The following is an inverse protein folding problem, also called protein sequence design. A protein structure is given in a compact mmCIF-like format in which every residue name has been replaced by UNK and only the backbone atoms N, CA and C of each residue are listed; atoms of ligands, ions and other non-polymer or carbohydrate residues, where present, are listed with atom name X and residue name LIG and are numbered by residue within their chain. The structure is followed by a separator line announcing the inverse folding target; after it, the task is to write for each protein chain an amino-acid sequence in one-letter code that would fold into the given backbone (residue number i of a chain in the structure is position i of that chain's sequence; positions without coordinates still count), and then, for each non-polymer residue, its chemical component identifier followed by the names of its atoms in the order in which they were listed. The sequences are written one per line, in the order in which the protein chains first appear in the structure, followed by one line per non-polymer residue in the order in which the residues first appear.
data_IF_313404608412
#
_entry.id   IF_313404608412
#
_cell.length_a   1.000
_cell.length_b   1.000
_cell.length_c   1.000
_cell.angle_alpha   90.00
_cell.angle_beta   90.00
_cell.angle_gamma   90.00
#
_symmetry.space_group_name_H-M   'P 1'
#
loop_
_entity.id
_entity.type
_entity.pdbx_description
1 polymer ?
#
# COMPACT_ATOMS: atom_id res chain seq x y z
N UNK A 1 -16.03 -7.24 -45.58
CA UNK A 1 -15.27 -7.41 -44.88
C UNK A 1 -16.16 -8.42 -43.75
N UNK A 2 -16.16 -9.75 -44.11
CA UNK A 2 -17.66 -10.76 -43.51
C UNK A 2 -16.81 -10.53 -41.80
N UNK A 3 -17.80 -10.18 -40.31
CA UNK A 3 -17.35 -9.99 -39.22
C UNK A 3 -18.10 -11.67 -39.14
N UNK A 4 -16.64 -12.15 -38.79
CA UNK A 4 -16.17 -13.54 -38.02
C UNK A 4 -17.64 -13.46 -37.02
N UNK A 5 -19.04 -14.56 -37.10
CA UNK A 5 -19.95 -15.08 -36.35
C UNK A 5 -19.99 -15.38 -35.65
N UNK A 6 -18.94 -16.22 -34.59
CA UNK A 6 -19.07 -16.56 -33.29
C UNK A 6 -17.15 -16.86 -32.80
N UNK A 7 -16.99 -16.38 -31.28
CA UNK A 7 -15.49 -16.55 -30.67
C UNK A 7 -15.09 -17.93 -31.19
N UNK A 8 -16.28 -19.37 -31.25
CA UNK A 8 -15.58 -21.22 -31.02
C UNK A 8 -15.00 -20.77 -32.66
N UNK A 9 -15.54 -19.99 -33.95
CA UNK A 9 -14.91 -20.34 -35.09
C UNK A 9 -13.49 -19.69 -35.06
N UNK A 10 -13.09 -19.29 -34.45
CA UNK A 10 -11.25 -18.77 -34.11
C UNK A 10 -10.80 -19.74 -33.15
N UNK A 11 -11.26 -20.52 -32.59
CA UNK A 11 -10.76 -21.56 -31.69
C UNK A 11 -9.83 -20.71 -30.45
N UNK A 12 -10.61 -19.64 -30.22
CA UNK A 12 -10.43 -18.57 -28.61
C UNK A 12 -10.21 -19.82 -27.36
N UNK A 13 -9.81 -19.44 -26.75
CA UNK A 13 -9.88 -20.32 -25.62
C UNK A 13 -10.88 -20.16 -24.87
N UNK A 14 -11.23 -21.24 -24.31
CA UNK A 14 -12.47 -21.22 -23.58
C UNK A 14 -12.02 -21.50 -22.24
N UNK A 15 -12.52 -20.67 -20.84
CA UNK A 15 -11.75 -20.50 -19.22
C UNK A 15 -12.46 -21.17 -18.61
N UNK A 16 -12.98 -22.59 -18.30
CA UNK A 16 -13.98 -23.05 -17.39
C UNK A 16 -14.34 -22.19 -16.18
N UNK A 17 -15.85 -22.51 -15.96
CA UNK A 17 -16.49 -21.54 -15.05
C UNK A 17 -16.71 -22.60 -14.35
N UNK A 18 -15.98 -22.55 -12.61
CA UNK A 18 -16.47 -23.72 -11.99
C UNK A 18 -16.63 -23.03 -10.68
N UNK A 19 -17.18 -23.98 -9.53
CA UNK A 19 -17.72 -23.46 -8.81
C UNK A 19 -16.81 -22.79 -7.51
N UNK A 20 -16.54 -22.55 -6.54
CA UNK A 20 -15.79 -21.90 -5.18
C UNK A 20 -14.91 -23.25 -4.54
N UNK A 21 -15.78 -23.92 -4.30
CA UNK A 21 -15.57 -25.42 -3.49
C UNK A 21 -14.56 -25.86 -5.28
N UNK A 22 -14.74 -25.97 -5.93
CA UNK A 22 -14.09 -26.71 -6.57
C UNK A 22 -12.60 -26.44 -7.22
N UNK A 23 -12.65 -24.92 -7.26
CA UNK A 23 -11.92 -24.23 -7.35
C UNK A 23 -10.49 -24.30 -6.21
N UNK A 24 -11.15 -24.00 -5.07
CA UNK A 24 -10.79 -24.39 -3.57
C UNK A 24 -10.07 -25.76 -3.39
N UNK A 25 -10.66 -27.08 -3.76
CA UNK A 25 -10.00 -28.41 -4.17
C UNK A 25 -8.73 -28.45 -5.18
N UNK A 26 -8.56 -27.25 -5.94
CA UNK A 26 -7.15 -27.47 -6.37
C UNK A 26 -6.11 -26.81 -5.67
N UNK A 27 -6.36 -26.42 -4.43
CA UNK A 27 -5.21 -26.42 -3.62
C UNK A 27 -4.49 -26.97 -3.04
N UNK A 28 -3.32 -27.14 -2.57
CA UNK A 28 -2.33 -28.78 -2.24
C UNK A 28 -2.20 -28.18 -0.56
N UNK A 29 -1.71 -28.84 0.43
CA UNK A 29 -0.69 -28.99 1.54
C UNK A 29 0.23 -28.58 0.87
N UNK A 30 0.64 -27.26 1.76
CA UNK A 30 2.17 -26.50 1.62
C UNK A 30 2.45 -25.44 0.41
N UNK A 31 1.27 -25.50 -0.34
CA UNK A 31 1.66 -24.43 -1.42
C UNK A 31 1.30 -23.00 -0.91
N UNK A 32 2.13 -22.16 -2.40
CA UNK A 32 2.19 -20.75 -1.95
C UNK A 32 0.87 -20.15 -2.05
N UNK A 33 0.03 -19.57 -2.21
CA UNK A 33 -0.36 -19.16 -2.57
C UNK A 33 -0.73 -17.15 -2.43
N UNK A 34 -1.38 -16.55 -4.09
CA UNK A 34 -1.09 -15.03 -3.96
C UNK A 34 -2.66 -14.91 -3.72
N UNK A 35 -3.04 -14.20 -2.68
CA UNK A 35 -4.47 -13.74 -2.77
C UNK A 35 -4.39 -11.86 -3.16
N UNK A 36 -5.02 -11.60 -4.40
CA UNK A 36 -5.34 -10.08 -4.53
C UNK A 36 -5.94 -9.58 -3.73
N UNK A 37 -5.65 -8.13 -3.98
CA UNK A 37 -6.55 -7.17 -3.16
C UNK A 37 -5.22 -6.09 -1.97
N UNK A 38 -5.67 -5.22 -2.13
CA UNK A 38 -5.55 -4.02 -0.59
C UNK A 38 -6.44 -3.68 0.31
N UNK A 39 -5.66 -4.27 1.46
CA UNK A 39 -6.85 -4.41 2.35
C UNK A 39 -7.82 -5.55 1.83
N UNK A 40 -8.92 -5.41 2.32
CA UNK A 40 -10.05 -5.92 1.65
C UNK A 40 -10.69 -5.58 -0.13
N UNK A 41 -10.31 -4.19 -0.41
CA UNK A 41 -10.70 -4.08 -1.51
C UNK A 41 -10.06 -4.44 -2.63
N UNK A 42 -10.65 -5.49 -3.61
CA UNK A 42 -10.37 -6.32 -4.34
C UNK A 42 -9.62 -7.62 -3.83
N UNK A 43 -10.25 -8.13 -2.81
CA UNK A 43 -9.93 -8.79 -1.93
C UNK A 43 -11.08 -10.31 -2.67
N UNK A 44 -10.38 -11.87 -3.11
CA UNK A 44 -11.01 -12.78 -3.45
C UNK A 44 -11.75 -13.36 -2.30
N UNK A 45 -12.77 -12.56 -1.33
CA UNK A 45 -13.41 -13.35 -0.46
C UNK A 45 -13.64 -14.57 -1.16
N UNK A 46 -14.55 -14.90 -2.13
CA UNK A 46 -15.36 -16.35 -1.87
C UNK A 46 -14.26 -17.07 -2.24
N UNK A 47 -13.20 -17.14 -3.10
CA UNK A 47 -12.14 -17.96 -2.83
C UNK A 47 -11.55 -18.43 -2.02
N UNK A 48 -11.07 -17.05 -1.51
CA UNK A 48 -10.22 -17.40 0.15
C UNK A 48 -11.46 -18.22 1.43
N UNK A 49 -12.84 -17.83 1.34
CA UNK A 49 -13.71 -18.44 1.98
C UNK A 49 -13.92 -19.89 1.46
N UNK A 50 -14.07 -20.37 0.35
CA UNK A 50 -14.27 -21.55 -0.11
C UNK A 50 -13.38 -22.55 0.55
N UNK A 51 -11.90 -21.94 0.43
CA UNK A 51 -10.75 -22.61 0.24
C UNK A 51 -10.32 -22.86 2.13
N UNK A 52 -11.19 -21.66 2.93
CA UNK A 52 -10.76 -21.93 4.61
C UNK A 52 -12.04 -23.34 4.77
N UNK A 53 -12.68 -23.71 3.93
CA UNK A 53 -14.08 -24.56 4.39
C UNK A 53 -13.26 -26.14 4.28
N UNK A 54 -11.75 -25.70 3.45
CA UNK A 54 -11.06 -27.45 2.82
C UNK A 54 -10.24 -27.09 4.26
N UNK A 55 -9.83 -28.84 4.26
CA UNK A 55 -8.94 -29.70 5.40
C UNK A 55 -7.09 -29.11 5.16
N UNK A 56 -6.96 -28.22 3.88
CA UNK A 56 -5.70 -27.77 3.18
C UNK A 56 -4.88 -26.98 4.19
N UNK A 57 -3.48 -26.99 4.32
CA UNK A 57 -2.76 -26.83 5.74
C UNK A 57 -1.11 -26.39 5.27
N UNK A 58 -0.51 -25.79 5.84
CA UNK A 58 0.49 -25.49 5.78
C UNK A 58 1.07 -24.51 4.28
N UNK A 59 -0.01 -23.34 4.31
CA UNK A 59 0.24 -22.84 3.32
C UNK A 59 0.78 -21.69 3.64
N UNK A 60 1.75 -21.06 2.56
CA UNK A 60 2.03 -19.78 2.39
C UNK A 60 1.62 -18.73 2.13
N UNK A 61 0.87 -17.64 2.41
CA UNK A 61 0.35 -17.01 2.15
C UNK A 61 1.00 -15.41 1.42
N UNK A 62 0.98 -14.79 0.38
CA UNK A 62 1.50 -13.86 -0.39
C UNK A 62 0.33 -12.65 -0.38
N UNK A 63 0.19 -11.93 0.12
CA UNK A 63 -0.48 -10.28 -0.58
C UNK A 63 -0.18 -9.70 0.55
N UNK A 64 -0.94 -8.16 0.76
CA UNK A 64 -0.92 -7.33 0.67
C UNK A 64 -0.75 -7.13 2.55
N UNK A 65 -1.28 -7.94 2.46
CA UNK A 65 -1.82 -8.20 4.11
C UNK A 65 -2.69 -9.57 4.03
N UNK A 66 -2.63 -10.49 5.28
CA UNK A 66 -3.60 -11.63 5.63
C UNK A 66 -5.26 -11.03 5.44
N UNK A 67 -5.51 -10.27 5.41
CA UNK A 67 -7.11 -9.99 5.15
C UNK A 67 -7.31 -9.29 6.65
N UNK A 68 -8.66 -9.35 7.09
CA UNK A 68 -8.90 -8.90 8.52
C UNK A 68 -9.70 -9.74 9.51
N UNK A 69 -9.92 -9.82 10.91
CA UNK A 69 -10.25 -10.43 11.50
C UNK A 69 -11.38 -11.63 10.83
N UNK A 70 -10.93 -13.02 10.25
CA UNK A 70 -12.15 -13.65 9.73
C UNK A 70 -12.84 -13.44 8.59
N UNK A 71 -11.96 -12.29 8.11
CA UNK A 71 -12.18 -12.18 6.36
C UNK A 71 -11.06 -12.43 5.42
N UNK A 72 -11.39 -12.75 4.13
CA UNK A 72 -10.44 -13.37 3.06
C UNK A 72 -8.97 -13.65 3.93
N UNK A 73 -8.01 -13.90 3.74
CA UNK A 73 -6.57 -14.46 4.61
C UNK A 73 -6.87 -14.75 5.84
N UNK A 74 -7.39 -14.08 6.45
CA UNK A 74 -7.70 -14.02 8.46
C UNK A 74 -8.31 -15.13 8.60
N UNK A 75 -9.66 -15.49 7.56
CA UNK A 75 -10.39 -17.17 7.66
C UNK A 75 -9.48 -18.16 7.76
N UNK A 76 -8.26 -17.94 6.88
CA UNK A 76 -7.29 -19.00 6.70
C UNK A 76 -6.48 -19.15 7.75
N UNK A 77 -5.76 -18.03 8.41
CA UNK A 77 -5.37 -17.94 9.47
C UNK A 77 -5.76 -18.66 10.79
N UNK A 78 -6.91 -17.76 10.59
CA UNK A 78 -7.88 -18.38 11.94
C UNK A 78 -8.15 -19.84 12.34
N UNK A 79 -8.28 -20.55 11.15
CA UNK A 79 -8.24 -22.30 10.86
C UNK A 79 -7.18 -22.62 11.09
N UNK A 80 -5.73 -22.37 10.85
CA UNK A 80 -4.65 -22.68 11.34
C UNK A 80 -4.16 -23.17 9.91
N UNK A 81 -4.56 -22.83 9.21
CA UNK A 81 -3.94 -23.03 7.45
C UNK A 81 -3.01 -22.19 7.45
N UNK A 82 -2.21 -21.31 8.21
CA UNK A 82 -1.21 -20.57 7.32
C UNK A 82 0.24 -21.06 8.07
N UNK A 83 1.02 -21.61 7.34
CA UNK A 83 1.89 -21.76 8.61
C UNK A 83 3.16 -20.30 8.03
N UNK A 84 3.08 -19.68 6.53
CA UNK A 84 4.21 -18.46 6.29
C UNK A 84 3.35 -17.29 5.84
N UNK A 85 3.46 -16.47 6.32
CA UNK A 85 2.74 -15.07 5.31
C UNK A 85 4.03 -14.05 5.01
N UNK A 86 3.47 -13.64 3.45
CA UNK A 86 4.35 -12.80 3.19
C UNK A 86 3.75 -11.46 2.40
N UNK A 87 3.99 -10.75 2.95
CA UNK A 87 3.49 -9.46 2.73
C UNK A 87 4.15 -7.97 3.53
N UNK A 88 3.11 -6.87 3.40
CA UNK A 88 3.80 -5.30 3.10
C UNK A 88 3.07 -5.17 4.96
N UNK A 89 2.56 -5.23 5.02
CA UNK A 89 1.11 -4.55 6.44
C UNK A 89 0.29 -5.18 7.32
N UNK A 90 0.74 -6.42 8.18
CA UNK A 90 -0.43 -7.12 8.63
C UNK A 90 -0.76 -6.63 9.62
N UNK A 91 -0.29 -5.30 10.52
CA UNK A 91 -0.53 -4.83 12.01
C UNK A 91 -2.19 -4.39 11.92
N UNK A 92 -2.70 -4.26 10.71
CA UNK A 92 -4.61 -4.13 10.43
C UNK A 92 -5.32 -5.25 11.01
N UNK A 93 -4.49 -6.63 11.34
CA UNK A 93 -5.21 -7.93 11.86
C UNK A 93 -4.29 -8.03 12.83
N UNK A 94 -4.79 -8.08 14.73
CA UNK A 94 -4.61 -8.34 15.47
C UNK A 94 -3.91 -9.91 15.45
N UNK A 95 -5.10 -10.80 15.14
CA UNK A 95 -4.82 -12.34 15.09
C UNK A 95 -3.32 -12.30 14.15
N UNK A 96 -2.78 -12.24 13.22
CA UNK A 96 -2.12 -12.12 12.33
C UNK A 96 -0.43 -11.59 13.62
N UNK A 97 -0.90 -10.72 14.15
CA UNK A 97 0.35 -10.31 15.12
C UNK A 97 0.30 -10.86 16.46
N UNK A 98 -0.26 -11.36 16.97
CA UNK A 98 -0.92 -12.53 17.86
C UNK A 98 0.08 -14.16 17.38
N UNK A 99 -0.01 -14.19 15.92
CA UNK A 99 -0.05 -15.57 15.69
C UNK A 99 2.25 -15.30 15.52
N UNK A 100 2.11 -14.01 14.83
CA UNK A 100 3.75 -13.79 14.36
C UNK A 100 4.20 -13.90 15.91
N UNK A 101 3.67 -13.24 16.76
CA UNK A 101 4.57 -13.26 18.40
C UNK A 101 4.52 -14.39 19.01
N UNK A 102 3.74 -15.60 18.87
CA UNK A 102 3.56 -16.62 19.38
C UNK A 102 4.64 -17.91 18.83
N UNK A 103 5.42 -17.37 17.13
CA UNK A 103 5.65 -18.05 16.65
C UNK A 103 4.74 -19.60 15.70
N UNK A 104 3.67 -19.01 16.03
CA UNK A 104 2.11 -19.86 14.78
C UNK A 104 2.17 -19.79 13.54
N UNK A 105 2.88 -18.42 13.29
CA UNK A 105 2.72 -17.71 11.87
C UNK A 105 4.28 -17.09 11.93
N UNK A 106 4.42 -18.05 10.78
CA UNK A 106 6.24 -17.23 9.92
C UNK A 106 6.02 -16.00 8.99
N UNK A 107 6.46 -14.70 9.65
CA UNK A 107 6.17 -13.49 8.85
C UNK A 107 7.32 -13.19 7.99
N UNK A 108 7.32 -12.90 6.75
CA UNK A 108 8.20 -12.09 5.87
C UNK A 108 7.39 -10.57 5.67
N UNK A 109 8.17 -9.61 5.94
CA UNK A 109 7.77 -8.05 5.64
C UNK A 109 8.62 -7.23 4.48
N UNK A 110 8.28 -7.12 3.66
CA UNK A 110 8.90 -6.76 1.95
C UNK A 110 8.10 -4.92 1.89
N UNK A 111 8.90 -4.17 1.66
CA UNK A 111 8.24 -2.98 1.46
C UNK A 111 7.26 -3.03 0.51
N UNK A 112 6.42 -2.25 0.31
CA UNK A 112 5.06 -2.59 -0.56
C UNK A 112 5.77 -2.41 -1.66
N UNK A 113 6.02 -0.98 -2.21
CA UNK A 113 6.54 -1.85 -3.73
C UNK A 113 7.85 -2.51 -3.71
N UNK A 114 8.29 -2.67 -3.07
CA UNK A 114 9.03 -4.13 -3.53
C UNK A 114 8.47 -5.35 -3.77
N UNK A 115 7.18 -5.87 -2.76
CA UNK A 115 6.42 -6.40 -2.84
C UNK A 115 5.61 -6.42 -3.89
N UNK A 116 4.99 -5.38 -4.41
CA UNK A 116 4.29 -5.49 -6.12
C UNK A 116 5.67 -5.58 -6.91
N UNK A 117 6.69 -5.46 -7.11
CA UNK A 117 7.45 -5.26 -8.13
C UNK A 117 7.89 -6.57 -8.18
N UNK A 118 8.01 -7.32 -7.10
CA UNK A 118 8.94 -8.99 -6.98
C UNK A 118 7.54 -9.65 -7.30
N UNK A 119 6.30 -9.60 -6.91
CA UNK A 119 5.22 -10.19 -8.08
C UNK A 119 5.43 -9.61 -9.38
N UNK A 120 4.82 -8.96 -9.90
CA UNK A 120 5.57 -8.67 -11.38
C UNK A 120 6.58 -9.13 -12.05
N UNK A 121 7.38 -9.14 -11.51
CA UNK A 121 8.82 -9.63 -11.64
C UNK A 121 8.56 -11.29 -11.96
N UNK A 122 7.96 -11.85 -11.12
CA UNK A 122 8.01 -13.50 -11.24
C UNK A 122 6.45 -13.01 -11.98
N UNK A 123 6.15 -12.86 -12.07
CA UNK A 123 4.84 -12.63 -13.67
C UNK A 123 5.86 -12.53 -15.22
N UNK A 124 6.55 -11.73 -15.13
CA UNK A 124 7.82 -11.55 -16.46
C UNK A 124 8.55 -12.38 -16.27
N UNK A 125 8.95 -13.67 -15.63
CA UNK A 125 9.83 -14.22 -16.39
C UNK A 125 11.67 -13.78 -15.15
N UNK A 126 11.37 -12.58 -14.56
CA UNK A 126 12.30 -11.76 -14.12
C UNK A 126 12.99 -12.16 -12.96
N UNK A 127 14.60 -12.89 -12.88
CA UNK A 127 14.98 -12.88 -11.30
C UNK A 127 14.76 -12.63 -9.87
N UNK A 128 14.39 -11.34 -10.26
CA UNK A 128 14.79 -10.14 -8.98
C UNK A 128 15.14 -9.05 -9.94
N UNK A 129 15.41 -7.66 -8.78
CA UNK A 129 15.67 -6.58 -9.38
C UNK A 129 16.48 -6.16 -7.68
N UNK A 130 17.45 -4.67 -8.39
CA UNK A 130 17.27 -3.80 -7.16
C UNK A 130 17.23 -3.08 -7.37
N UNK A 131 17.27 -2.31 -6.03
CA UNK A 131 15.90 -0.95 -5.56
C UNK A 131 16.68 0.01 -4.16
N UNK A 132 16.61 0.72 -4.38
CA UNK A 132 16.73 1.93 -2.90
C UNK A 132 16.15 1.79 -1.74
N UNK A 133 14.92 1.19 -2.37
CA UNK A 133 13.80 1.27 -0.96
C UNK A 133 14.31 -0.15 0.00
N UNK A 134 14.84 0.41 1.44
CA UNK A 134 15.22 -0.25 2.30
C UNK A 134 16.85 -0.34 2.50
N UNK A 135 17.19 0.27 1.60
CA UNK A 135 19.19 0.24 1.93
C UNK A 135 19.45 0.74 2.72
N UNK A 136 20.01 -0.03 3.66
CA UNK A 136 20.29 0.45 5.10
C UNK A 136 20.09 0.20 6.46
N UNK A 137 18.52 0.20 6.03
CA UNK A 137 17.92 -0.73 7.13
C UNK A 137 17.25 -2.13 7.45
N UNK A 138 17.08 -2.38 8.64
CA UNK A 138 17.02 -3.69 9.34
C UNK A 138 16.06 -4.20 8.54
N UNK A 139 14.94 -4.24 7.75
CA UNK A 139 14.54 -4.78 6.60
C UNK A 139 15.10 -5.42 5.49
N UNK A 140 16.20 -4.43 4.65
CA UNK A 140 17.30 -5.05 4.05
C UNK A 140 17.99 -6.40 4.54
N UNK A 141 18.21 -6.83 6.00
CA UNK A 141 18.93 -8.02 6.16
C UNK A 141 20.47 -8.00 6.01
N UNK A 142 20.43 -9.42 5.24
CA UNK A 142 21.46 -9.49 5.13
C UNK A 142 21.41 -9.71 3.08
N UNK A 143 20.89 -8.87 2.20
CA UNK A 143 20.68 -9.27 1.01
C UNK A 143 21.66 -8.67 0.39
N UNK A 144 21.83 -8.93 -0.66
CA UNK A 144 23.23 -8.33 -1.55
C UNK A 144 22.86 -7.07 -1.82
N UNK A 145 23.78 -6.30 -1.65
CA UNK A 145 23.69 -4.87 -1.44
C UNK A 145 25.22 -3.94 -2.89
N UNK A 146 24.02 -3.44 -4.01
CA UNK A 146 25.10 -2.95 -4.97
C UNK A 146 24.96 -1.24 -4.85
N UNK A 147 26.18 -0.55 -4.96
CA UNK A 147 26.43 0.98 -5.56
C UNK A 147 25.49 1.34 -6.94
N UNK A 148 24.56 1.51 -7.71
CA UNK A 148 24.28 2.27 -8.65
C UNK A 148 23.46 3.73 -8.91
N UNK A 149 24.11 4.37 -9.42
CA UNK A 149 24.02 5.67 -9.59
C UNK A 149 24.77 6.53 -8.59
N UNK A 150 25.13 5.93 -7.70
CA UNK A 150 26.05 6.33 -6.59
C UNK A 150 25.33 6.53 -4.91
N UNK A 151 23.95 5.34 -5.57
CA UNK A 151 22.87 5.54 -4.49
C UNK A 151 23.34 3.95 -3.93
N UNK A 152 23.40 3.52 -2.25
CA UNK A 152 22.79 1.61 -2.54
C UNK A 152 21.79 1.07 -2.96
N UNK A 153 21.79 -0.04 -2.87
CA UNK A 153 20.31 -0.69 -3.43
C UNK A 153 20.45 -1.97 -3.40
N UNK A 154 19.40 -2.77 -2.94
CA UNK A 154 19.18 -3.66 -2.14
C UNK A 154 19.05 -4.77 -3.29
N UNK A 155 19.22 -6.07 -3.13
CA UNK A 155 18.51 -7.01 -4.23
C UNK A 155 17.21 -7.14 -3.56
N UNK A 156 16.17 -7.47 -4.66
CA UNK A 156 15.01 -8.23 -4.04
C UNK A 156 14.47 -9.10 -5.24
N UNK A 157 14.94 -10.43 -4.40
CA UNK A 157 14.46 -11.82 -5.59
C UNK A 157 12.83 -11.65 -5.95
N UNK A 158 12.67 -12.26 -7.02
CA UNK A 158 11.23 -12.59 -7.62
C UNK A 158 10.17 -13.52 -6.63
N UNK A 159 9.23 -13.07 -6.83
CA UNK A 159 8.14 -13.64 -5.94
C UNK A 159 6.90 -14.38 -7.22
N UNK A 160 7.05 -15.78 -7.11
CA UNK A 160 5.70 -17.10 -7.75
C UNK A 160 5.26 -17.82 -6.93
N UNK A 161 4.13 -17.68 -7.36
CA UNK A 161 2.96 -18.75 -6.55
C UNK A 161 2.64 -19.94 -6.78
N UNK A 162 1.77 -20.74 -6.35
CA UNK A 162 1.54 -22.53 -6.78
C UNK A 162 0.20 -21.78 -7.69
N UNK A 163 -0.48 -20.71 -6.60
CA UNK A 163 -2.00 -20.27 -6.82
C UNK A 163 -2.12 -19.08 -7.04
N UNK A 164 -2.68 -18.41 -7.90
CA UNK A 164 -3.69 -17.29 -7.69
C UNK A 164 -4.38 -16.89 -7.19
N UNK A 165 -5.12 -16.57 -6.28
CA UNK A 165 -6.88 -15.61 -6.55
C UNK A 165 -6.35 -14.71 -6.28
N UNK A 166 -6.86 -13.98 -7.78
CA UNK A 166 -7.64 -12.59 -7.94
C UNK A 166 -9.06 -12.75 -7.99
N UNK A 167 -9.62 -11.07 -8.09
CA UNK A 167 -10.84 -10.54 -8.02
C UNK A 167 -11.33 -9.68 -9.04
N UNK A 168 -12.12 -9.88 -10.22
CA UNK A 168 -12.56 -9.26 -11.26
C UNK A 168 -13.62 -8.62 -11.01
N UNK A 169 -14.08 -7.64 -11.83
CA UNK A 169 -15.43 -6.78 -11.71
C UNK A 169 -15.93 -7.45 -12.64
N UNK A 170 -15.54 -7.53 -14.06
CA UNK A 170 -16.16 -8.46 -15.12
C UNK A 170 -15.03 -9.46 -15.64
N UNK A 171 -15.16 -10.73 -16.17
CA UNK A 171 -14.35 -11.36 -17.05
C UNK A 171 -15.19 -12.07 -18.34
N UNK A 172 -14.14 -12.24 -19.23
CA UNK A 172 -15.07 -12.50 -20.18
C UNK A 172 -14.80 -14.13 -20.58
N UNK A 173 -15.69 -14.81 -21.01
CA UNK A 173 -15.28 -16.55 -21.38
C UNK A 173 -14.10 -17.13 -21.84
N UNK A 174 -13.14 -15.89 -22.43
CA UNK A 174 -12.06 -16.53 -22.60
C UNK A 174 -10.73 -15.99 -21.67
N UNK A 175 -11.39 -15.37 -20.37
CA UNK A 175 -10.54 -14.93 -19.40
C UNK A 175 -10.27 -13.67 -19.35
N UNK A 176 -10.07 -12.77 -19.99
CA UNK A 176 -9.98 -11.54 -20.18
C UNK A 176 -10.73 -10.64 -18.59
N UNK A 177 -9.72 -9.99 -18.22
CA UNK A 177 -10.40 -9.45 -16.84
C UNK A 177 -10.25 -8.22 -16.87
N UNK A 178 -11.65 -7.55 -16.10
CA UNK A 178 -11.30 -6.33 -16.44
C UNK A 178 -11.63 -5.04 -14.51
N UNK A 179 -10.73 -4.77 -13.98
CA UNK A 179 -10.66 -4.32 -12.74
C UNK A 179 -11.72 -3.10 -12.58
N UNK A 180 -12.02 -2.99 -11.30
CA UNK A 180 -13.04 -1.61 -11.35
C UNK A 180 -12.01 -1.19 -10.43
N UNK A 181 -11.62 0.51 -10.73
CA UNK A 181 -11.31 1.18 -9.94
C UNK A 181 -9.82 0.66 -8.96
N UNK A 182 -10.29 1.41 -8.05
CA UNK A 182 -8.71 0.92 -7.14
C UNK A 182 -8.64 -0.72 -6.63
N UNK A 183 -9.59 -1.36 -7.02
CA UNK A 183 -9.46 -2.76 -6.81
C UNK A 183 -8.72 -3.61 -8.08
N UNK A 184 -7.37 -2.73 -8.90
CA UNK A 184 -6.85 -3.44 -9.93
C UNK A 184 -5.59 -3.54 -9.00
N UNK A 185 -4.95 -2.75 -7.71
CA UNK A 185 -4.20 -2.79 -7.25
C UNK A 185 -2.82 -4.11 -7.13
N UNK A 186 -3.23 -5.17 -6.46
CA UNK A 186 -1.97 -6.30 -6.48
C UNK A 186 -2.56 -7.67 -6.95
N UNK A 187 -4.14 -7.37 -7.80
CA UNK A 187 -4.86 -8.53 -8.65
C UNK A 187 -4.15 -8.60 -9.72
N UNK A 188 -3.78 -7.40 -10.69
CA UNK A 188 -3.10 -6.98 -12.14
C UNK A 188 -1.77 -8.36 -12.25
N UNK A 189 -0.86 -7.58 -10.79
CA UNK A 189 0.13 -8.24 -11.06
C UNK A 189 0.21 -10.06 -10.30
N UNK A 190 -0.77 -10.38 -9.46
CA UNK A 190 -0.55 -11.68 -8.71
C UNK A 190 -1.02 -12.59 -10.28
N UNK A 191 -2.21 -12.01 -11.30
CA UNK A 191 -2.68 -12.88 -11.98
C UNK A 191 -1.54 -13.28 -13.18
N UNK A 192 -0.30 -12.89 -13.14
CA UNK A 192 0.61 -13.29 -14.18
C UNK A 192 1.82 -14.14 -12.99
N UNK A 193 1.86 -14.05 -11.83
CA UNK A 193 2.67 -14.35 -11.00
C UNK A 193 2.51 -16.07 -10.58
N UNK A 194 1.72 -16.66 -10.90
CA UNK A 194 1.67 -18.38 -10.49
C UNK A 194 1.34 -18.93 -11.49
N UNK A 195 1.27 -20.48 -10.84
CA UNK A 195 0.69 -22.06 -11.77
C UNK A 195 0.07 -21.90 -12.62
N UNK A 196 -1.26 -21.69 -11.16
CA UNK A 196 -2.88 -21.34 -11.59
C UNK A 196 -2.88 -20.11 -11.27
N UNK A 197 -3.93 -19.94 -11.99
CA UNK A 197 -4.81 -18.46 -11.61
C UNK A 197 -6.25 -18.69 -11.92
N UNK A 198 -6.76 -18.54 -10.83
CA UNK A 198 -8.31 -18.73 -10.41
C UNK A 198 -9.01 -17.45 -10.26
N UNK A 199 -9.55 -17.01 -11.01
CA UNK A 199 -10.20 -15.37 -11.02
C UNK A 199 -12.04 -15.46 -10.66
N UNK A 200 -12.42 -15.08 -9.08
CA UNK A 200 -13.43 -14.48 -9.23
C UNK A 200 -14.10 -13.35 -9.77
N UNK A 201 -15.42 -13.54 -10.43
CA UNK A 201 -15.92 -12.16 -10.89
C UNK A 201 -17.25 -12.01 -10.52
N UNK A 202 -17.54 -10.46 -10.45
CA UNK A 202 -18.76 -10.19 -10.15
C UNK A 202 -19.74 -10.45 -11.06
N UNK A 203 -19.34 -10.33 -12.83
CA UNK A 203 -20.08 -10.68 -14.02
C UNK A 203 -19.09 -11.65 -14.83
N UNK A 204 -20.03 -12.52 -15.32
CA UNK A 204 -19.02 -13.44 -16.70
C UNK A 204 -19.83 -12.84 -17.66
N UNK A 205 -19.13 -12.43 -18.79
CA UNK A 205 -19.87 -11.92 -20.00
C UNK A 205 -19.33 -12.88 -21.21
N UNK A 206 -19.98 -13.47 -22.88
CA UNK A 206 -19.54 -13.38 -23.84
C UNK A 206 -18.20 -13.39 -24.23
N UNK A 207 -17.54 -13.76 -24.90
CA UNK A 207 -16.12 -12.74 -25.21
C UNK A 207 -16.89 -11.84 -26.88
N UNK A 208 -16.28 -11.01 -26.45
CA UNK A 208 -16.24 -9.83 -27.44
C UNK A 208 -17.26 -8.37 -26.97
N UNK A 209 -17.63 -8.53 -25.50
CA UNK A 209 -18.65 -7.86 -25.28
C UNK A 209 -17.87 -6.69 -24.33
N UNK A 210 -16.40 -6.67 -23.90
CA UNK A 210 -15.42 -6.26 -23.38
C UNK A 210 -14.15 -5.23 -24.51
N UNK A 211 -14.49 -4.52 -24.51
CA UNK A 211 -13.66 -3.17 -25.08
C UNK A 211 -12.19 -3.66 -24.78
N UNK A 212 -11.64 -4.20 -25.93
CA UNK A 212 -9.79 -4.39 -25.81
C UNK A 212 -8.93 -3.26 -25.02
N UNK A 213 -9.55 -2.37 -24.88
CA UNK A 213 -8.71 -0.80 -24.76
C UNK A 213 -8.92 -0.87 -22.96
N UNK A 214 -9.99 -2.00 -22.65
CA UNK A 214 -10.36 -2.03 -21.10
C UNK A 214 -9.96 -3.21 -20.33
N UNK A 215 -9.42 -4.08 -21.18
CA UNK A 215 -8.94 -5.60 -20.85
C UNK A 215 -7.65 -5.16 -19.76
N UNK A 216 -7.70 -5.15 -18.86
CA UNK A 216 -6.86 -4.88 -17.65
C UNK A 216 -5.59 -6.74 -18.38
N UNK A 217 -6.19 -7.55 -17.80
CA UNK A 217 -5.58 -8.79 -17.30
C UNK A 217 -5.98 -9.58 -18.64
N UNK A 218 -4.71 -10.33 -19.86
CA UNK A 218 -5.30 -11.08 -20.94
C UNK A 218 -6.03 -12.17 -20.73
N UNK A 219 -6.48 -12.91 -21.06
CA UNK A 219 -7.11 -14.25 -20.31
C UNK A 219 -6.18 -15.23 -20.58
N UNK A 220 -4.89 -14.96 -21.45
CA UNK A 220 -3.48 -16.41 -21.59
C UNK A 220 -3.20 -16.83 -20.03
N UNK A 221 -3.70 -15.72 -19.19
CA UNK A 221 -3.19 -15.93 -17.99
C UNK A 221 -4.26 -16.78 -16.72
N UNK A 222 -5.28 -16.43 -17.25
CA UNK A 222 -6.47 -17.56 -16.47
C UNK A 222 -6.70 -18.44 -16.50
N UNK A 223 -6.53 -19.60 -16.19
CA UNK A 223 -7.32 -21.05 -16.07
C UNK A 223 -8.48 -21.24 -15.54
N UNK A 224 -9.39 -20.73 -14.21
CA UNK A 224 -10.38 -20.85 -14.13
C UNK A 224 -11.12 -19.78 -13.77
N UNK A 225 -12.26 -19.57 -13.72
CA UNK A 225 -13.53 -18.79 -13.41
C UNK A 225 -14.18 -19.02 -12.21
N UNK A 226 -14.57 -17.66 -11.88
CA UNK A 226 -15.60 -18.20 -10.61
C UNK A 226 -16.58 -17.36 -10.58
N UNK A 227 -17.94 -17.54 -10.65
CA UNK A 227 -18.99 -16.77 -10.54
C UNK A 227 -19.27 -15.94 -8.70
N UNK A 228 -19.29 -14.76 -8.46
CA UNK A 228 -18.90 -14.50 -7.19
C UNK A 228 -20.14 -13.20 -6.93
N UNK A 229 -20.55 -13.10 -6.04
CA UNK A 229 -20.92 -11.62 -5.50
C UNK A 229 -20.45 -11.11 -4.54
N UNK A 230 -19.84 -10.00 -4.79
CA UNK A 230 -19.52 -9.13 -3.49
C UNK A 230 -20.63 -8.51 -2.55
N UNK A 231 -20.22 -8.08 -1.44
CA UNK A 231 -21.50 -7.54 -0.43
C UNK A 231 -20.49 -6.30 0.49
N UNK A 232 -21.57 -5.85 1.02
CA UNK A 232 -20.45 -4.89 2.16
C UNK A 232 -19.85 -5.20 3.09
N UNK A 233 -20.69 -6.49 3.32
CA UNK A 233 -19.83 -7.29 4.58
C UNK A 233 -18.39 -7.83 3.73
N UNK A 234 -18.38 -8.02 3.06
CA UNK A 234 -17.07 -8.67 2.34
C UNK A 234 -15.88 -7.60 2.33
N UNK A 235 -15.97 -6.14 2.71
CA UNK A 235 -15.26 -5.67 2.28
C UNK A 235 -14.48 -5.37 3.63
N UNK A 236 -15.44 -5.66 5.16
CA UNK A 236 -14.81 -4.83 6.20
C UNK A 236 -14.96 -3.43 6.73
N UNK A 237 -13.52 -3.61 7.17
CA UNK A 237 -13.41 -2.17 7.49
C UNK A 237 -13.64 -1.00 6.67
N UNK A 238 -13.77 -1.39 5.32
CA UNK A 238 -13.35 -0.66 3.90
C UNK A 238 -14.84 -0.12 3.55
N UNK A 239 -15.88 -0.55 3.98
CA UNK A 239 -17.41 -0.97 3.80
C UNK A 239 -18.36 0.57 4.42
N UNK A 240 -17.76 1.22 4.33
CA UNK A 240 -18.42 2.39 4.81
C UNK A 240 -17.70 3.65 5.11
N UNK A 241 -18.30 4.91 4.52
CA UNK A 241 -17.75 6.23 4.84
C UNK A 241 -17.75 7.14 6.35
N UNK A 242 -18.01 6.18 7.42
CA UNK A 242 -17.80 6.44 8.72
C UNK A 242 -17.08 6.45 9.25
N UNK A 243 -15.94 7.54 9.20
CA UNK A 243 -15.24 8.16 9.68
C UNK A 243 -15.95 9.05 10.58
N UNK A 244 -16.28 8.60 12.11
CA UNK A 244 -16.83 9.56 13.12
C UNK A 244 -15.74 10.39 13.17
N UNK A 245 -16.41 11.86 13.36
CA UNK A 245 -15.97 12.95 13.58
C UNK A 245 -15.18 12.93 14.91
N UNK A 246 -13.59 12.72 14.18
CA UNK A 246 -12.72 12.66 16.07
C UNK A 246 -12.35 14.30 15.81
N UNK A 247 -12.80 14.23 16.89
CA UNK A 247 -12.40 16.01 17.68
C UNK A 247 -10.73 16.13 17.21
N UNK A 248 -10.34 16.46 16.19
CA UNK A 248 -8.82 17.09 15.95
C UNK A 248 -8.46 18.44 16.87
N UNK A 249 -7.26 18.09 17.44
CA UNK A 249 -6.77 19.03 17.98
C UNK A 249 -6.34 20.43 17.48
N UNK A 250 -5.86 21.84 17.88
CA UNK A 250 -5.98 22.55 17.32
C UNK A 250 -4.14 22.24 16.50
N UNK A 251 -3.40 21.66 17.67
CA UNK A 251 -1.95 21.78 16.98
C UNK A 251 -1.97 21.13 15.99
N UNK A 252 -2.71 20.01 15.83
CA UNK A 252 -2.45 18.90 14.46
C UNK A 252 -3.07 19.71 13.59
N UNK A 253 -4.03 20.90 13.23
CA UNK A 253 -4.55 21.35 12.47
C UNK A 253 -4.09 22.14 12.39
N UNK A 254 -3.15 22.86 12.78
CA UNK A 254 -2.14 24.10 12.56
C UNK A 254 -0.89 23.18 12.03
N UNK A 255 -0.45 22.32 12.28
CA UNK A 255 0.63 21.41 11.39
C UNK A 255 0.32 21.06 10.35
N UNK A 256 -1.34 20.27 10.31
CA UNK A 256 -1.56 20.81 8.70
C UNK A 256 -1.42 21.50 7.95
N UNK A 257 -2.11 22.84 8.25
CA UNK A 257 -2.02 24.25 7.53
C UNK A 257 -1.00 24.12 7.14
N UNK A 258 0.43 23.79 7.75
CA UNK A 258 1.50 24.81 7.69
C UNK A 258 1.96 23.58 6.55
N UNK A 259 2.06 22.31 6.49
CA UNK A 259 2.33 20.98 5.79
C UNK A 259 1.89 21.53 4.19
N UNK A 260 0.30 22.18 4.18
CA UNK A 260 -0.70 22.66 3.34
C UNK A 260 0.66 23.81 2.84
N UNK A 261 0.64 24.29 3.33
CA UNK A 261 1.86 26.00 2.70
C UNK A 261 2.78 25.59 1.90
N UNK A 262 3.15 24.43 2.27
CA UNK A 262 4.65 23.61 1.28
C UNK A 262 4.12 23.65 0.08
N UNK A 263 2.88 23.26 0.19
CA UNK A 263 2.28 22.33 -1.67
C UNK A 263 2.10 23.84 -3.01
N UNK A 264 2.48 23.52 -4.06
CA UNK A 264 2.36 24.00 -5.05
C UNK A 264 1.12 23.57 -5.83
N UNK A 265 0.71 24.73 -6.77
CA UNK A 265 -0.36 23.84 -8.37
C UNK A 265 0.61 23.01 -9.09
N UNK A 266 0.18 22.20 -9.52
CA UNK A 266 0.67 20.96 -10.27
C UNK A 266 1.55 20.23 -9.78
N UNK A 267 1.68 20.26 -8.07
CA UNK A 267 2.33 19.05 -7.33
C UNK A 267 1.65 17.88 -7.31
N UNK A 268 2.26 16.57 -7.75
CA UNK A 268 1.40 15.55 -6.91
C UNK A 268 2.27 15.17 -6.14
N UNK A 269 0.82 14.83 -4.86
CA UNK A 269 1.11 14.55 -3.85
C UNK A 269 0.61 13.22 -2.93
N UNK A 270 1.87 12.73 -2.53
CA UNK A 270 0.71 11.55 -1.31
C UNK A 270 0.78 11.96 0.19
N UNK A 271 0.09 11.84 0.72
CA UNK A 271 -0.27 11.69 1.94
C UNK A 271 -0.13 10.36 3.09
N UNK A 272 0.41 10.54 4.10
CA UNK A 272 0.43 9.52 5.03
C UNK A 272 -0.54 9.12 5.95
N UNK A 273 -0.75 8.20 6.65
CA UNK A 273 -1.94 8.18 7.33
C UNK A 273 -1.47 9.05 8.65
N UNK A 274 -2.80 9.74 9.13
CA UNK A 274 -2.59 10.79 11.05
C UNK A 274 -2.86 11.91 10.56
N UNK A 275 -1.59 12.62 11.26
CA UNK A 275 -1.36 14.22 10.76
C UNK A 275 -1.57 14.57 9.04
N UNK A 276 -0.85 13.75 8.44
CA UNK A 276 -0.76 14.36 6.95
C UNK A 276 -1.97 14.13 6.31
N UNK A 277 -3.28 13.41 6.71
CA UNK A 277 -4.26 13.11 5.93
C UNK A 277 -5.40 14.40 6.17
N UNK A 278 -5.25 15.08 6.98
CA UNK A 278 -5.77 16.01 7.57
C UNK A 278 -5.08 17.23 6.45
N UNK A 279 -4.47 17.03 6.09
CA UNK A 279 -3.80 18.46 4.47
C UNK A 279 -5.52 18.20 3.88
N UNK A 280 -5.49 16.87 3.26
CA UNK A 280 -6.49 16.30 1.88
C UNK A 280 -7.75 17.06 2.49
N UNK A 281 -8.30 17.38 3.73
CA UNK A 281 -9.31 18.14 4.30
C UNK A 281 -9.22 19.58 4.15
N UNK A 282 -7.84 20.14 3.10
CA UNK A 282 -7.58 21.84 3.26
C UNK A 282 -7.26 21.70 1.63
N UNK A 283 -7.56 20.56 0.61
CA UNK A 283 -7.06 20.96 -0.70
C UNK A 283 -8.09 21.04 -1.44
N UNK A 284 -8.40 22.40 -2.20
CA UNK A 284 -9.75 22.36 -2.99
C UNK A 284 -9.06 22.44 -4.50
N UNK A 285 -10.28 22.05 -5.39
CA UNK A 285 -9.86 21.96 -6.96
C UNK A 285 -9.05 23.47 -7.10
N UNK A 286 -9.45 24.32 -6.95
CA UNK A 286 -8.54 25.81 -7.33
C UNK A 286 -7.12 25.55 -7.53
N UNK A 287 -6.73 24.56 -6.09
CA UNK A 287 -5.51 24.85 -5.65
C UNK A 287 -4.48 24.08 -6.40
N UNK A 288 -5.31 23.30 -7.04
CA UNK A 288 -4.74 22.25 -8.29
C UNK A 288 -3.56 21.26 -8.12
N UNK A 289 -3.74 21.35 -7.10
CA UNK A 289 -2.57 19.93 -6.34
C UNK A 289 -3.12 18.34 -6.36
N UNK A 290 -2.44 17.90 -6.61
CA UNK A 290 -3.18 16.41 -7.82
C UNK A 290 -2.68 15.15 -6.68
N UNK A 291 -3.59 14.74 -5.86
CA UNK A 291 -3.62 14.05 -4.68
C UNK A 291 -3.28 12.25 -5.68
N UNK A 292 -2.19 11.39 -5.08
CA UNK A 292 -2.04 10.08 -5.52
C UNK A 292 -2.06 9.49 -4.29
N UNK A 293 -2.79 7.90 -4.26
CA UNK A 293 -2.52 7.35 -3.43
C UNK A 293 -2.23 5.71 -3.72
N UNK A 294 -1.32 5.10 -2.80
CA UNK A 294 -0.42 3.92 -2.77
C UNK A 294 -0.98 3.01 -3.82
N UNK A 295 -2.36 2.47 -3.51
CA UNK A 295 -2.83 1.47 -3.80
C UNK A 295 -3.76 1.28 -5.01
N UNK A 296 -3.50 2.99 -5.92
CA UNK A 296 -3.68 2.59 -7.61
C UNK A 296 -4.33 3.59 -7.88
N UNK A 297 -4.48 5.14 -7.27
CA UNK A 297 -5.37 6.14 -7.78
C UNK A 297 -4.75 7.54 -8.05
N UNK A 298 -4.94 8.41 -9.31
CA UNK A 298 -4.30 9.66 -9.52
C UNK A 298 -5.85 10.45 -9.41
N UNK A 299 -5.56 11.62 -9.25
CA UNK A 299 -6.49 12.39 -8.86
C UNK A 299 -7.52 12.02 -7.79
N UNK A 300 -7.45 11.69 -6.35
CA UNK A 300 -8.32 11.61 -5.37
C UNK A 300 -8.90 12.64 -4.74
N UNK A 301 -10.54 12.30 -5.03
CA UNK A 301 -11.30 13.87 -4.29
C UNK A 301 -10.99 13.59 -3.26
N UNK A 302 -12.39 14.72 -2.33
CA UNK A 302 -13.14 14.23 -0.88
C UNK A 302 -13.87 12.87 -1.11
N UNK A 303 -14.23 12.59 0.36
CA UNK A 303 -14.50 11.62 0.57
C UNK A 303 -16.25 11.98 0.20
N UNK A 304 -17.16 10.84 -0.36
CA UNK A 304 -18.49 11.10 -0.86
C UNK A 304 -19.17 11.39 0.74
N UNK A 305 -20.22 11.97 -0.04
CA UNK A 305 -21.36 12.62 0.92
C UNK A 305 -22.05 11.25 1.79
N UNK A 306 -22.69 10.31 0.37
CA UNK A 306 -23.41 8.89 0.73
C UNK A 306 -22.72 7.79 0.04
N UNK A 307 -22.78 6.45 0.31
CA UNK A 307 -22.20 5.58 -0.69
C UNK A 307 -21.56 4.94 -0.03
N UNK A 308 -20.54 3.87 -0.77
CA UNK A 308 -19.69 3.20 0.08
C UNK A 308 -18.34 2.53 -0.84
N UNK A 309 -17.78 1.34 -0.32
CA UNK A 309 -16.65 0.71 -1.26
C UNK A 309 -17.15 0.26 -2.77
N UNK A 310 -18.43 -0.20 -2.66
CA UNK A 310 -18.85 -0.85 -3.52
C UNK A 310 -19.15 0.34 -5.01
N UNK A 311 -19.10 1.44 -4.56
CA UNK A 311 -19.80 2.76 -5.47
C UNK A 311 -18.61 3.21 -6.06
N UNK A 312 -17.76 3.57 -5.25
CA UNK A 312 -16.80 4.85 -5.18
C UNK A 312 -15.45 4.00 -4.97
N UNK A 313 -14.28 4.62 -5.54
CA UNK A 313 -12.56 3.50 -5.30
C UNK A 313 -12.16 4.19 -3.73
N UNK A 314 -11.25 3.49 -3.22
CA UNK A 314 -11.27 3.21 -2.01
C UNK A 314 -9.51 3.69 -1.83
N UNK A 315 -8.99 4.52 -1.06
CA UNK A 315 -8.03 4.99 -1.01
C UNK A 315 -7.03 3.89 0.22
N UNK A 316 -5.49 4.16 0.58
CA UNK A 316 -4.61 3.76 1.10
C UNK A 316 -5.07 3.74 2.37
N UNK A 317 -6.21 4.47 2.84
CA UNK A 317 -6.53 4.57 4.21
C UNK A 317 -7.65 3.40 4.27
N UNK A 318 -8.47 2.95 3.40
CA UNK A 318 -9.35 1.85 3.58
C UNK A 318 -10.67 3.17 3.54
N UNK A 319 -10.34 4.19 3.00
CA UNK A 319 -12.24 5.58 3.19
C UNK A 319 -12.62 5.39 1.61
N UNK A 320 -13.55 5.24 1.07
CA UNK A 320 -14.04 5.54 0.09
C UNK A 320 -13.72 7.27 -0.29
N UNK A 321 -13.27 7.32 -1.70
CA UNK A 321 -12.93 8.59 -1.93
C UNK A 321 -14.13 9.23 -3.29
N UNK A 322 -13.89 10.19 -4.17
CA UNK A 322 -14.38 10.63 -5.15
C UNK A 322 -13.34 10.86 -6.20
N UNK A 323 -13.71 10.82 -7.27
CA UNK A 323 -12.92 10.48 -8.46
C UNK A 323 -12.91 12.47 -8.92
N UNK A 324 -11.35 12.80 -9.10
CA UNK A 324 -11.67 14.06 -9.68
C UNK A 324 -11.49 13.74 -11.52
N UNK A 325 -12.00 15.04 -12.19
CA UNK A 325 -12.22 15.26 -13.38
C UNK A 325 -10.46 14.74 -13.80
N UNK A 326 -10.27 14.03 -14.62
CA UNK A 326 -8.69 13.22 -15.13
C UNK A 326 -8.34 12.47 -14.06
N UNK A 327 -8.69 12.00 -13.34
CA UNK A 327 -8.57 10.55 -12.44
C UNK A 327 -8.17 9.92 -13.06
N UNK A 328 -7.05 9.01 -12.88
CA UNK A 328 -6.95 7.62 -13.34
C UNK A 328 -6.18 6.13 -12.08
N UNK A 329 -6.64 5.58 -13.34
CA UNK A 329 -6.50 4.02 -11.89
C UNK A 329 -5.84 3.24 -12.80
N UNK A 330 -4.52 2.22 -11.31
CA UNK A 330 -3.65 1.54 -12.03
C UNK A 330 -3.39 0.76 -10.92
N UNK A 331 -2.32 -0.35 -11.36
CA UNK A 331 -2.48 -1.38 -10.25
C UNK A 331 -0.99 -0.94 -9.35
N UNK A 332 -0.93 -2.10 -7.88
CA UNK A 332 0.12 -1.20 -7.15
C UNK A 332 1.56 -1.30 -7.75
N UNK A 333 1.99 -1.88 -8.46
CA UNK A 333 2.96 -1.91 -9.21
C UNK A 333 3.42 -0.59 -10.17
N UNK A 334 2.57 -0.22 -10.92
CA UNK A 334 2.39 1.05 -11.58
C UNK A 334 2.30 2.08 -10.72
N UNK A 335 1.63 1.90 -9.47
CA UNK A 335 1.70 3.38 -8.37
C UNK A 335 2.82 3.16 -8.23
N UNK A 336 3.79 2.27 -7.59
CA UNK A 336 4.96 2.04 -7.04
C UNK A 336 6.15 2.40 -7.99
N UNK A 337 5.79 1.83 -8.95
CA UNK A 337 6.86 2.60 -10.27
C UNK A 337 6.97 4.54 -10.11
N UNK A 338 5.59 4.49 -10.25
CA UNK A 338 5.77 6.52 -9.85
C UNK A 338 6.37 7.30 -8.98
N UNK A 339 6.00 5.82 -7.42
CA UNK A 339 6.78 6.41 -6.55
C UNK A 339 8.65 6.79 -6.97
N UNK A 340 8.91 5.61 -6.94
CA UNK A 340 10.51 5.44 -7.13
C UNK A 340 10.73 5.87 -8.14
N UNK A 341 10.60 6.41 -9.48
CA UNK A 341 10.64 7.09 -10.45
C UNK A 341 10.61 8.41 -9.91
N UNK A 342 10.40 9.14 -8.97
CA UNK A 342 10.34 10.16 -8.94
C UNK A 342 9.20 10.89 -9.26
N UNK A 343 8.25 10.26 -9.75
CA UNK A 343 7.32 11.24 -10.17
C UNK A 343 6.53 11.54 -9.34
N UNK A 344 6.46 11.87 -7.75
CA UNK A 344 6.08 12.12 -6.76
C UNK A 344 6.68 13.23 -6.40
N UNK A 345 6.12 14.46 -6.49
CA UNK A 345 6.65 16.07 -5.77
C UNK A 345 7.13 15.96 -4.75
N UNK A 346 6.01 15.78 -3.75
CA UNK A 346 5.70 15.93 -2.27
C UNK A 346 5.36 14.70 -1.45
N UNK A 347 6.17 13.77 -0.85
CA UNK A 347 5.14 13.01 0.25
C UNK A 347 5.55 13.90 1.31
N UNK A 348 4.27 13.97 2.21
CA UNK A 348 3.87 14.24 3.81
C UNK A 348 3.28 12.72 4.58
N UNK A 349 4.26 12.74 5.35
CA UNK A 349 4.20 11.84 6.38
C UNK A 349 4.39 11.94 7.56
N UNK A 350 3.50 10.63 8.93
CA UNK A 350 4.32 10.62 10.24
C UNK A 350 5.70 10.45 10.44
N UNK A 351 6.36 10.90 11.51
CA UNK A 351 7.26 10.09 12.25
C UNK A 351 7.46 9.50 13.37
N UNK A 352 8.08 9.13 13.76
CA UNK A 352 8.52 8.41 15.13
C UNK A 352 9.96 9.22 15.99
N UNK A 353 10.94 9.15 15.04
CA UNK A 353 12.32 9.89 15.55
C UNK A 353 12.29 10.95 13.81
N UNK A 354 13.11 11.69 13.83
CA UNK A 354 13.79 12.26 12.58
C UNK A 354 15.34 12.64 13.30
N UNK A 355 16.24 12.53 12.65
CA UNK A 355 17.93 12.66 13.56
C UNK A 355 18.51 13.96 12.40
N UNK A 356 19.73 14.07 13.21
CA UNK A 356 20.78 15.11 12.27
C UNK A 356 20.88 14.88 10.85
N UNK A 357 20.68 13.72 10.46
CA UNK A 357 21.26 13.03 9.32
C UNK A 357 20.30 13.18 8.61
N UNK A 358 19.23 13.97 8.96
CA UNK A 358 17.93 13.44 8.10
C UNK A 358 17.25 12.47 8.09
N UNK A 359 17.89 11.12 8.83
CA UNK A 359 17.36 10.38 8.95
C UNK A 359 16.11 9.77 9.55
N UNK A 360 14.78 9.18 8.88
CA UNK A 360 13.33 8.95 9.46
C UNK A 360 13.28 7.71 10.24
N UNK A 361 13.18 7.28 11.29
CA UNK A 361 11.79 6.04 11.69
C UNK A 361 10.59 6.86 11.94
N UNK A 362 9.43 5.59 11.32
CA UNK A 362 8.36 5.60 11.62
C UNK A 362 7.51 4.74 11.40
N UNK A 363 8.30 3.42 11.59
CA UNK A 363 7.45 1.89 10.86
C UNK A 363 7.43 1.09 12.37
N UNK A 364 8.30 1.38 13.34
CA UNK A 364 8.61 0.06 14.35
C UNK A 364 8.90 1.25 15.25
N UNK A 365 8.90 0.39 16.40
CA UNK A 365 8.79 0.73 18.10
C UNK A 365 9.23 -0.99 18.88
N UNK A 366 10.79 -0.78 19.25
CA UNK A 366 11.72 -2.07 20.07
C UNK A 366 10.00 -3.18 20.77
N UNK A 367 10.39 -4.18 21.32
CA UNK A 367 9.75 -4.33 21.72
C UNK A 367 7.72 -4.23 21.68
N UNK A 368 6.98 -3.75 20.69
CA UNK A 368 5.71 -3.97 19.97
C UNK A 368 6.15 -4.97 18.88
N UNK A 369 4.92 -5.36 18.26
CA UNK A 369 5.24 -6.32 17.21
C UNK A 369 5.48 -5.46 15.64
N UNK A 370 6.80 -5.91 15.31
CA UNK A 370 7.07 -5.43 13.57
C UNK A 370 6.54 -6.06 12.43
N UNK A 371 4.98 -5.45 12.56
CA UNK A 371 4.11 -6.21 11.38
C UNK A 371 3.66 -5.22 10.50
N UNK A 372 5.10 -4.28 9.93
CA UNK A 372 3.73 -3.04 9.05
C UNK A 372 4.84 -1.90 8.92
N UNK A 373 5.23 -2.24 7.34
CA UNK A 373 6.52 -1.12 6.66
C UNK A 373 5.53 -0.66 5.56
N UNK A 374 4.30 -0.95 4.86
CA UNK A 374 3.69 -0.89 4.11
C UNK A 374 4.27 0.41 2.94
N UNK A 375 3.83 1.44 2.54
CA UNK A 375 4.76 2.07 1.29
C UNK A 375 5.67 3.27 2.20
N UNK A 376 6.13 3.39 3.47
CA UNK A 376 6.31 4.30 3.75
C UNK A 376 8.17 4.32 3.37
N UNK A 377 8.67 3.38 3.49
CA UNK A 377 10.22 3.06 2.64
C UNK A 377 10.16 3.67 1.06
N UNK A 378 9.35 3.05 0.53
CA UNK A 378 9.49 3.42 -0.83
C UNK A 378 8.87 5.22 -1.06
N UNK A 379 8.16 5.51 -0.61
CA UNK A 379 7.72 6.82 -0.31
C UNK A 379 9.13 7.80 -0.02
N UNK A 380 9.33 7.53 0.96
CA UNK A 380 10.70 8.24 1.75
C UNK A 380 11.99 8.32 0.91
N UNK A 381 11.69 7.43 0.51
CA UNK A 381 13.34 7.17 -1.00
C UNK A 381 12.98 7.83 -2.37
N UNK A 382 11.37 7.77 -2.73
CA UNK A 382 11.34 7.92 -4.10
C UNK A 382 10.75 9.31 -4.48
N UNK A 383 9.51 9.90 -3.46
CA UNK A 383 9.46 11.34 -3.27
C UNK A 383 10.41 12.65 -3.43
N UNK A 384 10.03 13.14 -4.20
CA UNK A 384 11.58 14.50 -4.86
C UNK A 384 11.38 15.49 -3.75
N UNK A 385 10.47 15.39 -2.28
CA UNK A 385 10.55 15.98 -1.35
C UNK A 385 10.14 15.32 -0.11
N UNK A 386 10.47 15.20 1.03
CA UNK A 386 10.10 14.27 1.77
C UNK A 386 9.62 15.37 3.34
N UNK A 387 8.44 15.73 3.30
CA UNK A 387 7.96 16.70 4.81
C UNK A 387 7.55 15.49 5.88
N UNK A 388 8.02 15.49 6.85
CA UNK A 388 7.15 14.86 8.24
C UNK A 388 6.71 15.60 8.70
N UNK A 389 5.54 15.39 9.25
CA UNK A 389 4.82 15.60 10.59
C UNK A 389 4.55 14.65 11.92
N UNK A 390 4.99 15.70 12.81
CA UNK A 390 5.00 14.63 14.09
C UNK A 390 4.82 15.15 15.34
N UNK A 391 4.28 15.02 16.27
CA UNK A 391 4.33 16.01 18.01
C UNK A 391 6.25 16.26 18.25
N UNK A 392 6.50 16.95 18.40
CA UNK A 392 7.73 17.57 18.86
C UNK A 392 8.55 16.62 19.96
N UNK A 393 7.27 16.00 21.17
CA UNK A 393 7.91 14.87 21.79
C UNK A 393 6.93 13.84 22.21
N UNK A 394 7.19 12.69 22.51
CA UNK A 394 6.49 12.16 23.10
C UNK A 394 5.83 11.65 24.18
N UNK A 395 4.82 11.33 24.62
CA UNK A 395 3.82 11.75 25.77
C UNK A 395 4.62 11.51 26.92
N UNK A 396 5.61 11.04 27.17
CA UNK A 396 6.65 11.26 28.68
C UNK A 396 7.36 12.29 28.44
N UNK A 397 7.65 13.11 27.11
CA UNK A 397 8.53 14.41 27.00
C UNK A 397 9.77 14.28 26.68
N UNK A 398 10.05 12.91 26.22
CA UNK A 398 11.02 11.99 25.24
C UNK A 398 11.34 12.71 24.07
N UNK A 399 12.15 13.38 23.42
CA UNK A 399 12.55 14.18 22.26
C UNK A 399 12.39 13.60 20.55
N UNK A 400 11.73 13.66 20.06
CA UNK A 400 11.85 13.02 18.63
C UNK A 400 12.40 13.64 17.80
N UNK A 401 12.80 14.21 18.38
CA UNK A 401 14.28 15.15 16.75
C UNK A 401 15.65 15.04 17.79
N UNK A 402 16.25 14.14 17.33
CA UNK A 402 17.60 13.30 18.38
C UNK A 402 18.74 13.21 17.31
N UNK A 403 19.57 13.24 18.13
CA UNK A 403 21.16 13.68 17.77
C UNK A 403 21.22 12.17 15.98
N UNK A 404 20.88 10.83 16.89
CA UNK A 404 21.11 9.69 16.04
C UNK A 404 19.41 9.16 16.36
N UNK A 405 18.95 8.27 15.30
CA UNK A 405 17.87 7.31 15.38
C UNK A 405 18.23 6.49 16.26
N UNK A 406 16.73 6.00 16.81
CA UNK A 406 17.49 4.86 18.14
C UNK A 406 16.45 3.71 17.68
N UNK A 407 15.39 4.45 16.91
CA UNK A 407 14.56 3.52 16.31
C UNK A 407 14.53 2.75 15.19
N UNK A 408 14.32 1.68 14.52
CA UNK A 408 14.58 0.88 13.27
C UNK A 408 14.16 2.01 11.81
N UNK A 409 15.05 2.52 11.15
CA UNK A 409 14.91 3.19 10.34
C UNK A 409 14.28 2.74 9.01
N UNK A 410 13.43 3.87 8.59
CA UNK A 410 12.79 3.82 7.30
C UNK A 410 13.75 4.21 6.46
N UNK A 411 14.85 5.28 6.09
CA UNK A 411 15.40 5.73 5.09
C UNK A 411 16.17 6.47 5.56
N UNK A 412 17.54 6.69 5.24
CA UNK A 412 18.55 7.82 5.58
C UNK A 412 18.69 8.61 4.52
N UNK A 413 19.09 9.80 5.33
CA UNK A 413 19.44 11.29 4.64
C UNK A 413 18.07 11.92 3.52
N UNK A 414 16.85 11.72 3.93
CA UNK A 414 15.82 11.64 3.10
C UNK A 414 15.04 12.83 3.40
N UNK A 415 15.22 12.73 4.89
CA UNK A 415 14.09 14.44 4.79
C UNK A 415 14.24 15.44 4.41
N UNK A 416 13.57 16.46 3.82
CA UNK A 416 13.54 17.43 3.46
C UNK A 416 12.93 18.08 4.68
N UNK A 417 12.44 18.41 5.59
CA UNK A 417 11.55 19.24 6.49
C UNK A 417 10.48 18.35 7.32
N UNK A 418 10.88 18.88 8.59
CA UNK A 418 10.32 18.65 9.44
C UNK A 418 9.17 19.49 10.46
N UNK A 419 7.76 19.20 10.09
CA UNK A 419 7.21 20.34 11.08
C UNK A 419 6.10 19.84 12.29
N UNK A 420 6.27 19.93 13.16
CA UNK A 420 5.83 19.42 15.00
C UNK A 420 5.07 20.50 15.09
N UNK A 421 4.30 20.26 16.48
CA UNK A 421 3.65 21.21 17.09
C UNK A 421 4.40 22.58 17.69
N UNK A 422 5.41 22.67 17.97
CA UNK A 422 6.39 23.57 18.13
C UNK A 422 6.83 24.39 17.17
N UNK A 423 7.40 23.97 16.27
CA UNK A 423 8.57 24.35 15.21
C UNK A 423 8.72 23.68 13.84
N UNK A 424 9.33 24.66 13.09
CA UNK A 424 9.80 23.86 11.65
C UNK A 424 10.90 24.00 11.36
N UNK A 425 11.13 22.59 11.07
CA UNK A 425 12.86 22.75 11.06
C UNK A 425 12.63 22.27 8.99
N UNK A 426 14.26 22.49 8.93
CA UNK A 426 14.45 22.13 7.27
C UNK A 426 16.34 21.62 7.05
N UNK A 427 16.45 20.69 6.33
CA UNK A 427 17.38 20.19 6.20
C UNK A 427 18.18 21.12 5.39
N UNK A 428 19.24 22.18 5.89
CA UNK A 428 20.19 22.88 4.93
C UNK A 428 21.39 23.04 4.89
N UNK A 429 22.16 22.42 3.68
CA UNK A 429 24.03 22.67 3.84
C UNK A 429 24.17 21.24 4.69
N UNK A 430 23.32 20.38 4.83
CA UNK A 430 23.44 19.26 5.57
C UNK A 430 23.32 19.13 7.20
N UNK A 431 22.99 20.66 7.54
CA UNK A 431 22.06 21.21 8.90
C UNK A 431 21.20 20.82 9.05
N UNK A 432 20.46 20.53 10.50
CA UNK A 432 19.36 20.91 10.72
C UNK A 432 19.28 22.18 10.96
N UNK A 433 17.94 23.05 10.65
CA UNK A 433 17.68 24.47 10.87
C UNK A 433 16.32 24.59 11.12
N UNK A 434 16.19 25.26 12.51
CA UNK A 434 15.53 25.90 12.62
C UNK A 434 14.60 27.19 12.11
N UNK A 435 13.70 27.09 11.16
CA UNK A 435 13.08 27.88 10.43
C UNK A 435 11.84 29.19 11.23
N UNK A 436 11.38 28.65 11.85
CA UNK A 436 9.94 29.05 12.06
C UNK A 436 9.45 28.44 14.04
N UNK A 437 8.66 29.16 14.50
CA UNK A 437 8.17 28.62 15.84
C UNK A 437 6.54 28.56 15.34
N UNK A 438 6.19 27.73 15.36
CA UNK A 438 4.48 27.87 15.69
C UNK A 438 3.67 28.31 16.73
N UNK A 439 2.71 28.90 15.90
CA UNK A 439 1.51 29.52 16.82
C UNK A 439 1.72 28.77 18.11
N UNK A 440 1.60 29.82 19.50
CA UNK A 440 1.89 30.04 20.74
C UNK A 440 3.22 29.25 21.38
N UNK A 441 4.47 28.60 20.31
CA UNK A 441 5.87 28.35 20.93
C UNK A 441 6.34 29.31 21.24
N UNK A 442 7.57 29.26 22.13
CA UNK A 442 8.78 29.74 22.59
C UNK A 442 9.92 29.21 21.81
N UNK A 443 10.87 29.81 21.90
CA UNK A 443 12.37 29.32 21.13
C UNK A 443 12.83 28.73 22.32
N UNK A 444 12.72 28.54 23.30
CA UNK A 444 13.75 27.98 24.93
C UNK A 444 12.72 26.83 25.33
N UNK A 445 11.20 26.38 24.94
CA UNK A 445 10.65 25.32 24.96
C UNK A 445 11.26 24.60 23.60
N UNK A 446 11.41 25.04 22.45
CA UNK A 446 11.83 24.40 21.13
C UNK A 446 13.17 23.70 21.99
N UNK A 447 14.34 24.53 22.25
CA UNK A 447 15.56 24.49 22.63
C UNK A 447 15.48 23.28 23.27
N UNK A 448 14.52 23.45 24.62
CA UNK A 448 14.55 22.32 25.57
C UNK A 448 13.98 20.85 25.53
N UNK A 449 13.06 21.33 24.03
CA UNK A 449 12.31 19.35 23.58
C UNK A 449 13.25 19.24 22.40
N UNK A 450 14.65 19.72 21.75
CA UNK A 450 15.29 19.09 20.94
C UNK A 450 16.39 18.55 21.38
N UNK A 451 16.65 17.06 21.33
CA UNK A 451 17.54 16.57 22.08
C UNK A 451 18.82 17.13 20.69
N UNK A 452 18.53 16.94 19.39
CA UNK A 452 19.44 17.12 17.81
C UNK A 452 20.21 18.50 18.29
N UNK A 453 21.31 18.84 17.55
CA UNK A 453 21.57 19.68 17.68
C UNK A 453 21.29 20.89 16.19
N UNK A 454 20.70 22.02 15.90
CA UNK A 454 20.40 22.60 15.56
C UNK A 454 20.72 24.51 14.91
N UNK A 455 21.11 24.38 14.17
CA UNK A 455 21.22 25.98 13.36
C UNK A 455 20.01 26.94 13.61
N UNK A 456 19.93 27.89 14.09
CA UNK A 456 18.67 29.06 14.08
C UNK A 456 18.73 30.24 12.88
N UNK A 457 17.43 30.36 12.27
CA UNK A 457 17.51 31.08 11.15
C UNK A 457 16.25 31.08 11.00
N UNK A 458 15.49 31.66 12.52
CA UNK A 458 14.24 32.47 12.72
C UNK A 458 14.57 34.05 12.24
N UNK A 459 12.92 34.41 11.42
CA UNK A 459 12.95 35.78 10.51
C UNK A 459 13.08 36.70 11.61
#
# INVERSE_FOLDING_TARGET
MEIFKSPAEFGMKQVPIISAAAAAALVKDGDVIMGGGFGMTGNPVHLLNALAETGTRNLTFIGNNVGEPGLGGGRLLRNGQLKAAIGSFFTSNPEAVQAAQSGALDVQLIPQGSLAEAIRAGGAGIGGFYTPTAAGTAIAGDADVKFIGGRPHVFVPALHANVAFVRAWVADTAGNLVYRMTEQNFNRAMATAADLVIAEAEQIVPVGDLDPNQIHTPGCYVDYLVQAHVTLDDLGTSASVKGGARKVSEARMNMARRAFAELKRGDVVNLGIGIPTLVADLIRPEDGIILHTENGMLGVGPAPEEGGALEYPVNAGKIPVTALPGSSYFDSADSFAMIRGGHIDVAIMGGLEVDEAANLANWAVPGQPLLGVGGAMDLAVGAKRLIITMQHTNLDGSAKIVPQCTLPLTASGVVAMVITDLAVFVFEDGQLTLIELMPGAVLDAVRAKTAAHFREALP
#
